data_IF_471093304351
#
_entry.id   IF_471093304351
#
_cell.length_a   1.000
_cell.length_b   1.000
_cell.length_c   1.000
_cell.angle_alpha   90.00
_cell.angle_beta   90.00
_cell.angle_gamma   90.00
#
_symmetry.space_group_name_H-M   'P 1'
#
loop_
_entity.id
_entity.type
_entity.pdbx_description
1 polymer ?
#
# COMPACT_ATOMS: atom_id res chain seq x y z
N UNK A 1 34.61 27.39 -74.19
CA UNK A 1 33.65 27.12 -74.08
C UNK A 1 33.36 25.35 -73.06
N UNK A 2 32.65 25.98 -71.66
CA UNK A 2 32.35 25.03 -71.17
C UNK A 2 33.37 24.34 -70.07
N UNK A 3 33.66 24.93 -68.65
CA UNK A 3 34.25 24.07 -67.58
C UNK A 3 33.80 22.89 -67.03
N UNK A 4 34.21 22.23 -66.93
CA UNK A 4 34.65 21.26 -65.71
C UNK A 4 33.60 21.22 -64.07
N UNK A 5 32.86 21.14 -63.66
CA UNK A 5 32.70 21.43 -62.37
C UNK A 5 33.13 20.00 -61.87
N UNK A 6 33.82 19.92 -60.70
CA UNK A 6 34.34 18.95 -59.65
C UNK A 6 33.52 19.01 -58.17
N UNK A 7 32.81 18.49 -57.59
CA UNK A 7 32.06 18.67 -56.58
C UNK A 7 32.87 18.34 -55.33
N UNK A 8 34.28 18.64 -54.39
CA UNK A 8 34.39 18.22 -53.03
C UNK A 8 33.43 18.29 -52.56
N UNK A 9 33.40 17.05 -51.73
CA UNK A 9 32.24 16.27 -50.70
C UNK A 9 33.54 16.48 -49.71
N UNK A 10 33.23 17.35 -48.50
CA UNK A 10 33.86 17.97 -47.33
C UNK A 10 32.88 16.90 -46.24
N UNK A 11 33.72 15.77 -45.53
CA UNK A 11 32.75 15.20 -44.10
C UNK A 11 32.73 16.11 -43.58
N UNK A 12 32.20 16.76 -42.29
CA UNK A 12 31.85 16.81 -41.15
C UNK A 12 31.87 15.50 -39.96
N UNK A 13 32.58 15.13 -39.66
CA UNK A 13 32.41 14.35 -38.61
C UNK A 13 32.08 15.01 -37.47
N UNK A 14 31.07 15.11 -36.93
CA UNK A 14 30.69 15.72 -35.16
C UNK A 14 30.36 14.81 -34.80
N UNK A 15 31.43 14.40 -33.88
CA UNK A 15 31.78 13.58 -32.67
C UNK A 15 30.63 13.97 -31.75
N UNK A 16 29.54 13.50 -31.37
CA UNK A 16 28.62 13.64 -30.02
C UNK A 16 29.34 12.67 -28.66
N UNK A 17 30.08 13.51 -27.76
CA UNK A 17 30.47 13.04 -26.78
C UNK A 17 29.51 12.71 -26.17
N UNK A 18 28.75 11.73 -25.84
CA UNK A 18 27.73 11.37 -24.92
C UNK A 18 28.00 10.84 -23.41
N UNK A 19 27.89 12.31 -22.32
CA UNK A 19 28.19 12.46 -21.56
C UNK A 19 27.08 11.35 -20.99
N UNK A 20 27.40 10.41 -20.49
CA UNK A 20 26.41 9.17 -19.52
C UNK A 20 26.26 9.85 -18.29
N UNK A 21 24.37 10.00 -18.23
CA UNK A 21 24.38 10.80 -16.99
C UNK A 21 24.14 9.62 -16.17
N UNK A 22 25.52 9.54 -14.83
CA UNK A 22 25.57 8.72 -14.27
C UNK A 22 23.88 8.40 -13.52
N UNK A 23 23.85 7.70 -13.60
CA UNK A 23 22.17 7.15 -12.84
C UNK A 23 22.78 7.11 -11.07
N UNK A 24 22.15 8.73 -11.14
CA UNK A 24 21.79 8.71 -9.59
C UNK A 24 21.66 7.73 -8.48
N UNK A 25 21.93 7.05 -7.23
CA UNK A 25 21.47 5.62 -7.05
C UNK A 25 20.41 6.36 -6.39
N UNK A 26 19.69 5.42 -6.61
CA UNK A 26 18.16 5.78 -5.95
C UNK A 26 18.31 4.78 -4.63
N UNK A 27 17.25 5.26 -3.81
CA UNK A 27 16.48 5.17 -2.75
C UNK A 27 15.72 4.21 -2.77
N UNK A 28 15.29 3.62 -1.58
CA UNK A 28 14.12 2.96 -1.58
C UNK A 28 14.14 2.28 0.09
N UNK A 29 12.47 1.78 -0.12
CA UNK A 29 12.27 1.90 1.99
C UNK A 29 11.83 0.21 1.34
N UNK A 30 12.40 -0.51 2.25
CA UNK A 30 11.75 -1.74 2.63
C UNK A 30 11.03 -2.38 3.43
N UNK A 31 9.64 -2.57 3.32
CA UNK A 31 8.97 -2.56 4.36
C UNK A 31 8.82 -4.57 4.22
N UNK A 32 9.12 -4.50 5.88
CA UNK A 32 9.44 -6.48 6.47
C UNK A 32 8.67 -6.22 7.11
N UNK A 33 7.39 -7.36 6.56
CA UNK A 33 6.21 -7.60 7.76
C UNK A 33 6.27 -8.65 7.84
N UNK A 34 5.84 -9.40 9.32
CA UNK A 34 5.89 -10.90 9.71
C UNK A 34 4.51 -11.25 10.38
N UNK A 35 3.90 -12.01 9.92
CA UNK A 35 2.18 -12.36 10.43
C UNK A 35 2.48 -13.86 11.21
N UNK A 36 1.12 -13.39 12.21
CA UNK A 36 1.03 -14.45 13.05
C UNK A 36 -0.21 -15.35 12.35
N UNK A 37 -0.23 -16.50 11.48
CA UNK A 37 -1.27 -17.18 11.18
C UNK A 37 -2.35 -17.78 12.25
N UNK A 38 -1.73 -18.25 13.40
CA UNK A 38 -2.96 -18.60 14.35
C UNK A 38 -3.70 -17.55 14.96
N UNK A 39 -3.10 -16.43 14.78
CA UNK A 39 -4.53 -14.73 15.10
C UNK A 39 -5.90 -15.05 14.33
N UNK A 40 -4.91 -15.34 12.22
CA UNK A 40 -6.32 -14.85 11.60
C UNK A 40 -7.02 -16.12 11.01
N UNK A 41 -6.64 -17.35 11.49
CA UNK A 41 -7.03 -18.96 11.35
C UNK A 41 -8.27 -18.90 12.23
N UNK A 42 -8.18 -18.26 13.03
CA UNK A 42 -9.69 -18.52 13.84
C UNK A 42 -10.68 -17.54 13.93
N UNK A 43 -10.67 -16.64 12.75
CA UNK A 43 -11.38 -16.11 12.70
C UNK A 43 -12.62 -17.04 11.83
N UNK A 44 -13.63 -16.41 11.40
CA UNK A 44 -15.10 -17.22 10.95
C UNK A 44 -14.85 -17.23 9.87
N UNK A 45 -13.62 -16.90 8.78
CA UNK A 45 -13.24 -17.04 7.64
C UNK A 45 -12.01 -18.02 7.26
N UNK A 46 -10.92 -17.91 8.37
CA UNK A 46 -10.00 -18.77 8.70
C UNK A 46 -9.10 -17.76 7.17
N UNK A 47 -9.26 -16.67 6.75
CA UNK A 47 -8.20 -16.28 5.87
C UNK A 47 -7.63 -15.35 6.26
N UNK A 48 -6.27 -15.51 5.40
CA UNK A 48 -5.07 -14.64 5.28
C UNK A 48 -5.60 -12.74 5.43
N UNK A 49 -5.12 -12.10 5.75
CA UNK A 49 -5.60 -10.69 5.89
C UNK A 49 -5.25 -9.86 4.46
N UNK A 50 -6.42 -9.04 4.19
CA UNK A 50 -6.43 -8.25 3.29
C UNK A 50 -5.45 -6.97 3.90
N UNK A 51 -4.38 -5.75 2.97
CA UNK A 51 -3.72 -5.01 3.50
C UNK A 51 -3.50 -4.09 2.45
N UNK A 52 -2.81 -2.91 2.94
CA UNK A 52 -2.14 -1.65 2.03
C UNK A 52 -1.24 -1.06 2.90
N UNK A 53 -0.17 -0.70 1.95
CA UNK A 53 0.73 -0.08 2.08
C UNK A 53 1.06 1.57 1.31
N UNK A 54 1.01 2.82 1.94
CA UNK A 54 1.01 3.79 1.21
C UNK A 54 2.17 4.69 1.91
N UNK A 55 2.22 5.99 1.28
CA UNK A 55 3.16 6.91 1.20
C UNK A 55 2.75 8.13 1.33
N UNK A 56 3.07 9.34 2.13
CA UNK A 56 2.27 10.72 2.22
C UNK A 56 3.66 11.41 2.20
N UNK A 57 4.04 12.07 1.13
CA UNK A 57 5.25 13.27 0.85
C UNK A 57 4.80 14.34 2.26
N UNK A 58 5.89 14.39 3.79
CA UNK A 58 5.74 15.53 4.18
C UNK A 58 5.48 16.49 3.97
N UNK A 59 6.81 17.03 2.46
CA UNK A 59 6.65 18.10 2.29
C UNK A 59 5.30 18.82 1.21
N UNK A 60 4.97 17.73 -0.25
CA UNK A 60 4.08 18.31 -0.36
C UNK A 60 2.36 17.90 -0.72
N UNK A 61 2.55 16.59 0.50
CA UNK A 61 1.10 16.22 0.73
C UNK A 61 0.85 14.72 -0.16
N UNK A 62 1.69 14.72 -1.41
CA UNK A 62 1.47 13.36 -2.51
C UNK A 62 1.40 12.07 -1.64
N UNK A 63 0.47 11.58 -2.27
CA UNK A 63 0.57 10.26 -1.84
C UNK A 63 0.49 9.41 -2.70
N UNK A 64 1.26 8.21 -2.41
CA UNK A 64 1.80 7.34 -3.24
C UNK A 64 1.84 5.09 -2.74
N UNK A 65 0.76 4.48 -3.58
CA UNK A 65 0.20 3.45 -3.23
C UNK A 65 0.90 2.75 -3.65
N UNK A 66 2.19 1.98 -2.89
CA UNK A 66 3.14 0.87 -2.57
C UNK A 66 2.38 -0.40 -2.72
N UNK A 67 1.26 -1.06 -2.35
CA UNK A 67 1.19 -2.00 -2.19
C UNK A 67 -0.46 -2.18 -1.34
N UNK A 68 -1.15 -2.85 -2.03
CA UNK A 68 -2.40 -3.60 -1.96
C UNK A 68 -2.67 -4.38 -1.78
N UNK A 69 -3.67 -5.72 -1.65
CA UNK A 69 -3.80 -6.82 -1.49
C UNK A 69 -4.76 -7.45 -2.64
N UNK A 70 -4.63 -8.21 -3.40
CA UNK A 70 -5.38 -8.36 -4.89
C UNK A 70 -7.27 -8.48 -4.43
N UNK A 71 -7.50 -8.80 -3.71
CA UNK A 71 -9.07 -9.03 -3.42
C UNK A 71 -9.46 -7.31 -3.07
N UNK A 72 -8.82 -6.34 -2.37
CA UNK A 72 -9.45 -4.83 -2.49
C UNK A 72 -9.14 -4.53 -3.39
N UNK A 73 -7.86 -4.63 -3.99
CA UNK A 73 -7.43 -4.08 -5.82
C UNK A 73 -8.19 -4.03 -6.55
N UNK A 74 -8.93 -5.41 -6.44
CA UNK A 74 -9.67 -5.73 -7.60
C UNK A 74 -11.05 -5.67 -7.81
N UNK A 75 -11.00 -5.65 -6.04
CA UNK A 75 -12.76 -5.91 -5.99
C UNK A 75 -13.40 -7.53 -5.96
N UNK A 76 -12.55 -8.39 -6.39
CA UNK A 76 -12.86 -9.29 -6.42
C UNK A 76 -12.90 -10.65 -4.91
N UNK A 77 -13.72 -10.40 -4.75
CA UNK A 77 -13.76 -11.22 -3.19
C UNK A 77 -15.11 -12.46 -3.31
N UNK A 78 -14.61 -13.47 -2.88
CA UNK A 78 -15.09 -14.42 -3.14
C UNK A 78 -16.43 -14.48 -2.16
N UNK A 79 -17.73 -14.64 -3.58
CA UNK A 79 -19.07 -14.94 -3.20
C UNK A 79 -19.84 -13.08 -3.05
N UNK A 80 -19.18 -12.44 -2.58
CA UNK A 80 -19.66 -11.00 -2.76
C UNK A 80 -19.44 -9.94 -4.05
N UNK A 81 -20.17 -9.41 -3.75
CA UNK A 81 -19.57 -8.10 -4.88
C UNK A 81 -19.43 -6.86 -3.78
N UNK A 82 -17.85 -6.45 -3.99
CA UNK A 82 -17.45 -5.64 -3.55
C UNK A 82 -17.31 -5.24 -1.73
N UNK A 83 -16.16 -5.56 -0.81
CA UNK A 83 -16.28 -5.09 0.30
C UNK A 83 -15.41 -4.17 0.94
N UNK A 84 -16.22 -2.93 0.71
CA UNK A 84 -15.83 -1.49 0.49
C UNK A 84 -14.50 -1.45 2.34
N UNK A 85 -15.61 -2.35 3.19
CA UNK A 85 -14.89 -2.17 4.01
C UNK A 85 -13.57 -3.15 4.46
N UNK A 86 -13.19 -3.65 3.89
CA UNK A 86 -11.95 -4.11 3.76
C UNK A 86 -10.78 -3.22 3.97
N UNK A 87 -10.66 -2.00 3.54
CA UNK A 87 -9.44 -1.22 3.46
C UNK A 87 -9.85 0.17 3.06
N UNK A 88 -11.03 0.67 3.97
CA UNK A 88 -11.54 1.79 3.77
C UNK A 88 -10.16 2.92 4.22
N UNK A 89 -9.95 2.97 4.92
CA UNK A 89 -8.56 4.42 5.01
C UNK A 89 -7.61 4.78 3.66
N UNK A 90 -7.53 3.43 3.17
CA UNK A 90 -6.55 2.88 1.78
C UNK A 90 -7.45 3.32 0.96
N UNK A 91 -8.49 3.22 0.13
CA UNK A 91 -9.65 3.92 -0.12
C UNK A 91 -9.72 5.33 -0.55
N UNK A 92 -9.64 5.84 0.72
CA UNK A 92 -9.10 7.37 0.91
C UNK A 92 -8.39 7.77 0.02
N UNK A 93 -7.00 6.92 0.34
CA UNK A 93 -5.71 7.43 0.03
C UNK A 93 -5.75 7.53 -1.52
N UNK A 94 -5.92 6.50 -2.48
CA UNK A 94 -6.28 5.93 -3.65
C UNK A 94 -7.06 6.71 -4.29
N UNK A 95 -8.25 7.42 -3.96
CA UNK A 95 -8.76 8.27 -4.55
C UNK A 95 -8.00 9.60 -4.84
N UNK A 96 -7.37 9.83 -3.06
CA UNK A 96 -6.29 11.50 -3.61
C UNK A 96 -5.27 10.97 -4.18
N UNK A 97 -4.74 9.69 -4.11
CA UNK A 97 -3.53 9.69 -5.56
C UNK A 97 -3.85 9.89 -7.03
N UNK A 98 -4.89 9.04 -7.29
CA UNK A 98 -5.39 8.83 -8.66
C UNK A 98 -6.33 9.82 -9.17
N UNK A 99 -6.92 10.60 -8.34
CA UNK A 99 -8.15 11.13 -8.92
C UNK A 99 -9.74 10.91 -8.90
N UNK A 100 -9.77 9.30 -8.61
CA UNK A 100 -10.81 8.69 -8.96
C UNK A 100 -11.74 8.87 -7.68
N UNK A 101 -13.26 8.97 -8.21
CA UNK A 101 -14.37 8.91 -7.11
C UNK A 101 -14.75 7.25 -6.48
N UNK A 102 -14.65 6.60 -7.48
CA UNK A 102 -14.45 5.13 -7.14
C UNK A 102 -14.28 4.49 -6.25
N UNK A 103 -14.29 2.83 -6.25
CA UNK A 103 -14.13 2.14 -5.74
C UNK A 103 -13.32 1.35 -6.44
N UNK A 104 -11.74 0.46 -6.38
CA UNK A 104 -11.34 -0.43 -7.23
C UNK A 104 -12.62 -1.71 -7.25
N UNK A 105 -13.00 -1.79 -8.63
CA UNK A 105 -13.77 -3.22 -8.88
C UNK A 105 -12.93 -3.87 -9.82
N UNK A 106 -13.94 -5.12 -10.23
CA UNK A 106 -13.43 -5.98 -11.63
C UNK A 106 -13.32 -5.27 -13.14
N UNK A 107 -14.68 -4.37 -12.85
CA UNK A 107 -14.36 -3.34 -14.20
C UNK A 107 -13.09 -2.40 -14.28
N UNK A 108 -12.82 -1.91 -13.33
CA UNK A 108 -11.87 -0.73 -12.98
C UNK A 108 -11.28 -1.10 -11.57
N UNK A 109 -10.45 -2.21 -11.77
CA UNK A 109 -9.46 -2.58 -10.36
C UNK A 109 -8.29 -1.31 -10.71
N UNK A 110 -7.61 -1.58 -9.45
CA UNK A 110 -6.20 -1.11 -8.99
C UNK A 110 -5.06 -1.34 -9.93
N UNK A 111 -4.18 -0.24 -10.31
CA UNK A 111 -3.01 -0.71 -11.25
C UNK A 111 -2.42 -1.94 -10.43
N UNK A 112 -2.08 -2.75 -11.65
CA UNK A 112 -1.23 -4.23 -11.07
C UNK A 112 0.01 -4.21 -10.49
N UNK A 113 0.78 -2.86 -11.13
CA UNK A 113 2.21 -2.81 -10.29
C UNK A 113 2.14 -2.42 -9.11
N UNK A 114 0.71 -2.03 -8.04
CA UNK A 114 0.66 -2.33 -7.24
C UNK A 114 -0.06 -3.05 -6.25
N UNK A 115 -0.48 -4.49 -6.81
CA UNK A 115 -1.15 -5.41 -6.31
C UNK A 115 -0.60 -6.45 -6.27
N UNK A 116 -0.87 -7.05 -5.72
CA UNK A 116 -0.12 -8.78 -5.30
C UNK A 116 -1.09 -9.28 -4.26
N UNK A 117 -1.11 -10.75 -4.16
CA UNK A 117 -1.59 -11.79 -3.26
C UNK A 117 -0.88 -11.82 -1.94
N UNK A 118 -2.02 -11.59 -1.00
CA UNK A 118 -1.74 -11.80 0.36
C UNK A 118 -1.01 -12.67 0.82
N UNK A 119 0.81 -12.49 1.25
CA UNK A 119 1.57 -13.48 1.04
C UNK A 119 1.15 -14.43 2.45
N UNK A 120 1.25 -15.70 2.21
CA UNK A 120 1.12 -17.05 3.18
C UNK A 120 2.20 -17.78 3.38
N UNK A 121 3.23 -16.30 3.69
CA UNK A 121 4.40 -16.79 4.42
C UNK A 121 4.25 -16.02 5.73
N UNK A 122 5.27 -16.41 6.37
CA UNK A 122 5.33 -16.13 8.09
C UNK A 122 6.13 -14.49 7.74
N UNK A 123 7.02 -14.12 6.97
CA UNK A 123 7.57 -12.73 6.67
C UNK A 123 7.66 -12.93 5.55
N UNK A 124 7.48 -11.44 4.59
CA UNK A 124 7.48 -11.24 3.28
C UNK A 124 7.92 -9.57 3.48
N UNK A 125 8.41 -9.38 2.08
CA UNK A 125 8.76 -7.74 1.99
C UNK A 125 8.40 -6.99 0.73
N UNK A 126 8.24 -6.07 0.82
CA UNK A 126 7.80 -5.24 -0.43
C UNK A 126 8.63 -3.57 -0.41
N UNK A 127 9.75 -3.35 -1.94
CA UNK A 127 10.05 -1.94 -1.85
C UNK A 127 9.71 -0.98 -2.63
N UNK A 128 9.59 0.20 -2.25
CA UNK A 128 9.23 1.23 -3.00
C UNK A 128 10.53 2.31 -3.54
N UNK A 129 10.73 2.63 -4.67
CA UNK A 129 11.70 3.69 -5.08
C UNK A 129 10.95 5.38 -4.57
N UNK A 130 12.23 5.77 -3.40
CA UNK A 130 11.84 7.69 -3.26
C UNK A 130 12.95 8.02 -3.50
N UNK A 131 12.55 9.49 -3.80
CA UNK A 131 13.75 10.36 -3.76
C UNK A 131 15.09 10.62 -2.33
N UNK A 132 16.23 10.76 -2.54
CA UNK A 132 16.97 10.44 -1.98
C UNK A 132 16.48 11.78 -0.47
N UNK A 133 17.21 12.13 0.54
CA UNK A 133 16.54 12.82 1.56
C UNK A 133 15.34 13.45 1.58
N UNK A 134 14.58 12.55 1.15
CA UNK A 134 13.37 12.95 1.54
C UNK A 134 12.05 12.37 2.44
N UNK A 135 11.05 12.73 3.11
CA UNK A 135 10.75 12.40 3.90
C UNK A 135 9.06 12.19 4.02
N UNK A 136 8.64 11.28 4.76
CA UNK A 136 7.49 10.19 4.39
C UNK A 136 6.79 10.33 5.57
N UNK A 137 5.51 10.67 6.37
CA UNK A 137 4.47 9.24 6.72
C UNK A 137 4.27 8.12 5.57
N UNK A 138 4.96 6.77 6.50
CA UNK A 138 4.09 5.93 5.80
C UNK A 138 2.84 5.02 6.48
N UNK A 139 2.29 4.29 5.91
CA UNK A 139 0.67 3.71 6.21
C UNK A 139 0.85 2.43 6.07
N UNK A 140 0.17 1.67 6.79
CA UNK A 140 -0.41 0.33 6.84
C UNK A 140 -1.70 -0.28 7.50
N UNK A 141 -2.48 -0.33 6.47
CA UNK A 141 -4.01 -0.67 6.89
C UNK A 141 -4.05 -2.35 6.64
N UNK A 142 -4.75 -3.41 7.80
CA UNK A 142 -4.72 -3.72 7.94
C UNK A 142 -6.36 -4.70 7.95
N UNK A 143 -7.24 -5.75 7.35
CA UNK A 143 -8.01 -5.98 8.07
C UNK A 143 -7.85 -7.77 7.93
N UNK A 144 -8.32 -8.70 9.15
CA UNK A 144 -8.98 -9.68 8.94
C UNK A 144 -10.74 -9.89 8.55
N UNK A 145 -10.97 -10.39 7.73
CA UNK A 145 -12.48 -10.38 7.73
C UNK A 145 -12.90 -11.21 8.51
N UNK A 146 -14.41 -11.27 8.97
CA UNK A 146 -14.88 -12.22 10.09
C UNK A 146 -14.21 -12.07 11.14
N UNK A 147 -13.44 -11.67 11.67
CA UNK A 147 -12.93 -11.76 13.11
C UNK A 147 -13.58 -10.69 13.91
N UNK A 148 -15.07 -11.00 14.39
CA UNK A 148 -16.19 -11.11 14.59
C UNK A 148 -15.85 -11.52 16.87
N UNK A 149 -16.11 -10.13 17.50
CA UNK A 149 -15.89 -10.29 19.01
C UNK A 149 -17.06 -9.79 19.37
N UNK A 150 -17.60 -9.78 20.77
CA UNK A 150 -18.49 -9.37 21.30
C UNK A 150 -18.74 -7.38 21.09
N UNK A 151 -17.72 -6.91 21.05
CA UNK A 151 -17.86 -5.79 20.78
C UNK A 151 -17.69 -5.32 18.99
N UNK A 152 -17.55 -6.58 18.32
CA UNK A 152 -17.67 -5.96 16.79
C UNK A 152 -18.83 -7.14 16.68
N UNK A 153 -19.78 -7.47 16.74
CA UNK A 153 -20.72 -8.36 16.58
C UNK A 153 -21.33 -8.86 14.96
N UNK A 154 -21.66 -9.99 14.59
CA UNK A 154 -22.10 -10.37 13.25
C UNK A 154 -23.12 -9.56 13.26
N UNK A 155 -24.31 -9.91 14.31
CA UNK A 155 -25.53 -8.94 14.57
C UNK A 155 -25.34 -8.38 16.03
N UNK A 156 -25.75 -6.96 15.59
CA UNK A 156 -25.58 -5.76 16.74
C UNK A 156 -27.32 -6.27 17.72
N UNK A 157 -27.01 -5.48 18.71
CA UNK A 157 -28.53 -5.62 19.81
C UNK A 157 -29.53 -4.95 18.76
N UNK A 158 -29.36 -3.43 18.10
CA UNK A 158 -30.64 -2.94 17.38
C UNK A 158 -30.91 -3.29 15.67
N UNK A 159 -30.02 -4.92 15.88
CA UNK A 159 -30.62 -5.90 14.33
C UNK A 159 -29.81 -5.09 13.25
N UNK A 160 -28.91 -4.44 13.77
CA UNK A 160 -28.17 -4.16 12.34
C UNK A 160 -26.80 -5.50 12.09
N UNK A 161 -26.42 -5.68 11.13
CA UNK A 161 -26.27 -7.26 10.59
C UNK A 161 -25.07 -6.92 9.72
N UNK A 162 -24.03 -7.42 9.98
CA UNK A 162 -22.90 -7.07 9.11
C UNK A 162 -22.69 -8.06 8.22
N UNK A 163 -23.38 -7.66 6.81
CA UNK A 163 -23.40 -8.21 5.46
C UNK A 163 -22.03 -8.40 4.79
N UNK A 164 -21.05 -7.54 5.03
CA UNK A 164 -20.18 -7.40 4.49
C UNK A 164 -18.71 -8.18 5.01
N UNK A 165 -18.98 -8.71 6.03
CA UNK A 165 -18.45 -9.72 6.88
C UNK A 165 -17.60 -9.65 7.27
N UNK A 166 -16.73 -8.46 8.03
CA UNK A 166 -16.07 -7.39 8.80
C UNK A 166 -15.42 -8.11 9.91
N UNK A 167 -16.59 -8.01 11.07
CA UNK A 167 -15.78 -8.27 12.33
C UNK A 167 -15.19 -6.90 12.67
N UNK A 168 -13.80 -7.52 13.27
CA UNK A 168 -13.31 -5.70 13.56
C UNK A 168 -12.89 -5.18 12.44
N UNK A 169 -12.83 -3.79 12.56
CA UNK A 169 -12.83 -2.73 12.15
C UNK A 169 -11.13 -3.17 10.99
N UNK A 170 -10.93 -2.83 10.24
CA UNK A 170 -9.49 -2.33 9.93
C UNK A 170 -8.81 -1.44 10.60
N UNK A 171 -7.23 -2.07 11.00
CA UNK A 171 -6.27 -0.96 11.86
C UNK A 171 -5.58 -0.34 11.28
N UNK A 172 -4.95 0.74 11.42
CA UNK A 172 -4.22 1.45 10.78
C UNK A 172 -2.40 1.82 11.89
N UNK A 173 -1.78 1.62 11.06
CA UNK A 173 -0.56 1.58 11.83
C UNK A 173 0.50 2.80 10.95
N UNK A 174 1.09 4.57 11.56
CA UNK A 174 1.85 5.14 11.23
C UNK A 174 3.29 4.98 11.47
N UNK A 175 3.67 5.18 10.31
CA UNK A 175 5.26 5.72 10.97
C UNK A 175 5.84 6.59 10.39
N UNK A 176 7.02 7.42 10.16
CA UNK A 176 7.97 8.42 9.87
C UNK A 176 9.01 7.83 9.13
N UNK A 177 9.72 7.90 8.27
CA UNK A 177 10.61 7.40 7.50
C UNK A 177 11.50 8.84 6.80
N UNK A 178 12.87 8.94 6.64
CA UNK A 178 13.48 10.03 5.76
C UNK A 178 14.16 8.93 4.54
N UNK A 179 14.73 9.60 3.48
CA UNK A 179 15.81 8.74 2.19
C UNK A 179 16.99 8.80 2.87
N UNK A 180 17.34 8.66 4.15
CA UNK A 180 18.48 8.56 4.42
C UNK A 180 19.07 7.09 4.63
N UNK A 181 20.33 6.45 4.05
CA UNK A 181 20.62 5.41 3.71
C UNK A 181 20.60 4.66 5.60
N UNK A 182 20.01 3.51 5.43
CA UNK A 182 20.23 2.52 7.11
C UNK A 182 19.60 3.47 7.79
N UNK A 183 18.24 4.47 7.62
CA UNK A 183 17.55 4.91 8.32
C UNK A 183 16.00 3.48 8.74
N UNK A 184 16.05 3.03 10.07
CA UNK A 184 15.14 2.12 10.46
C UNK A 184 13.63 3.31 11.39
N UNK A 185 12.36 2.51 11.06
CA UNK A 185 11.43 3.30 11.51
C UNK A 185 10.68 1.60 11.83
N UNK A 186 9.69 2.04 12.65
CA UNK A 186 8.70 0.77 13.02
C UNK A 186 7.80 2.10 13.47
N UNK A 187 5.91 1.98 12.70
CA UNK A 187 5.15 1.84 13.34
C UNK A 187 4.37 1.75 14.52
N UNK A 188 3.40 3.11 14.98
CA UNK A 188 2.39 2.90 15.69
C UNK A 188 1.44 2.60 15.10
N UNK A 189 0.18 1.81 16.04
CA UNK A 189 -0.77 1.47 15.85
C UNK A 189 -2.01 2.97 16.16
N UNK A 190 -2.30 3.50 15.35
CA UNK A 190 -2.94 4.81 15.24
C UNK A 190 -4.64 4.99 15.09
N UNK A 191 -5.08 3.98 14.61
CA UNK A 191 -6.80 3.76 14.92
C UNK A 191 -7.06 2.85 14.15
N UNK A 192 -8.28 2.86 13.83
CA UNK A 192 -9.36 1.73 13.30
C UNK A 192 -10.15 2.90 12.25
N UNK A 193 -10.58 1.88 11.16
CA UNK A 193 -11.85 2.19 10.61
C UNK A 193 -13.21 1.74 11.10
N UNK A 194 -14.48 1.77 10.52
CA UNK A 194 -15.59 1.43 10.90
C UNK A 194 -15.81 -0.06 10.33
N UNK A 195 -16.62 -0.48 11.03
CA UNK A 195 -17.09 -1.79 11.01
C UNK A 195 -17.93 -2.39 9.67
N UNK A 196 -19.33 -1.29 10.15
CA UNK A 196 -20.72 -1.57 9.58
C UNK A 196 -20.71 -1.16 7.88
N UNK A 197 -19.69 0.27 7.48
CA UNK A 197 -20.15 0.79 6.14
C UNK A 197 -18.50 1.68 6.09
N UNK A 198 -18.61 2.02 4.70
CA UNK A 198 -17.17 2.16 4.14
C UNK A 198 -17.85 4.08 4.79
N UNK A 199 -15.96 4.10 5.68
CA UNK A 199 -15.96 5.76 6.17
C UNK A 199 -14.29 5.11 6.27
N UNK A 200 -13.95 6.44 5.38
CA UNK A 200 -12.20 6.43 5.33
C UNK A 200 -11.62 7.08 6.11
N UNK A 201 -12.23 7.54 7.27
CA UNK A 201 -11.45 8.12 8.29
C UNK A 201 -11.07 7.37 9.03
N UNK A 202 -10.03 7.66 9.90
CA UNK A 202 -9.48 6.81 11.02
C UNK A 202 -9.75 7.33 12.08
N UNK A 203 -10.50 6.49 13.25
CA UNK A 203 -10.40 6.85 14.15
C UNK A 203 -9.50 6.34 15.21
N UNK A 204 -9.12 7.10 16.14
CA UNK A 204 -8.33 6.83 17.07
C UNK A 204 -8.65 6.39 18.58
N UNK A 205 -9.83 6.18 18.63
CA UNK A 205 -10.60 5.13 19.88
C UNK A 205 -10.46 4.06 19.31
N UNK A 206 -9.64 2.95 19.96
CA UNK A 206 -9.32 1.28 19.70
C UNK A 206 -10.25 0.83 20.66
N UNK A 207 -11.05 1.51 20.87
CA UNK A 207 -11.76 0.72 22.19
C UNK A 207 -12.42 -0.74 21.20
N UNK A 208 -11.65 -2.23 21.81
CA UNK A 208 -12.94 -3.05 21.20
C UNK A 208 -11.90 -3.91 20.59
N UNK A 209 -11.16 -3.51 19.81
CA UNK A 209 -9.91 -4.24 19.43
C UNK A 209 -9.14 -4.61 20.15
N UNK A 210 -9.31 -6.11 19.88
CA UNK A 210 -8.51 -7.19 20.88
C UNK A 210 -7.30 -8.06 20.08
N UNK A 211 -7.53 -9.13 19.30
CA UNK A 211 -6.57 -9.87 18.59
C UNK A 211 -6.07 -9.29 17.07
N UNK A 212 -6.96 -8.32 16.35
CA UNK A 212 -6.64 -7.78 14.96
C UNK A 212 -5.24 -7.05 15.31
N UNK A 213 -4.86 -6.39 16.57
CA UNK A 213 -3.60 -5.60 16.51
C UNK A 213 -2.44 -6.89 16.43
N UNK A 214 -2.66 -8.29 17.12
CA UNK A 214 -1.33 -9.11 16.75
C UNK A 214 -1.44 -9.92 15.61
N UNK A 215 -2.22 -9.93 14.64
CA UNK A 215 -1.61 -10.11 13.26
C UNK A 215 -0.83 -10.34 12.95
N UNK A 216 -0.52 -8.96 12.50
CA UNK A 216 1.26 -7.97 12.32
C UNK A 216 2.23 -8.35 13.58
N UNK A 217 2.96 -9.14 13.77
CA UNK A 217 3.36 -9.68 14.60
C UNK A 217 5.18 -8.46 15.18
N UNK A 218 5.48 -8.15 13.71
CA UNK A 218 6.17 -7.58 13.28
C UNK A 218 6.32 -6.32 12.47
N UNK A 219 6.68 -5.20 12.02
CA UNK A 219 6.54 -4.33 11.06
C UNK A 219 7.66 -3.63 10.92
N UNK A 220 8.39 -3.54 10.40
CA UNK A 220 10.04 -2.61 9.73
C UNK A 220 10.11 -1.88 8.66
N UNK A 221 10.57 -1.08 8.74
CA UNK A 221 10.32 -0.20 7.81
C UNK A 221 12.53 -0.35 7.63
N UNK A 222 12.84 0.36 5.99
CA UNK A 222 14.15 0.56 6.31
C UNK A 222 14.48 1.13 5.35
N UNK A 223 15.11 2.09 5.09
CA UNK A 223 16.10 2.96 4.31
C UNK A 223 17.04 2.14 3.65
N UNK A 224 16.77 1.27 2.12
CA UNK A 224 18.25 1.01 1.41
C UNK A 224 18.22 1.87 0.39
N UNK A 225 19.78 1.24 -0.17
CA UNK A 225 20.21 1.13 -1.36
C UNK A 225 19.35 0.63 -2.31
N UNK A 226 19.24 1.47 -3.45
CA UNK A 226 18.56 0.57 -4.66
C UNK A 226 19.75 0.30 -5.43
N UNK A 227 20.05 -0.51 -5.29
CA UNK A 227 21.18 -1.55 -6.47
C UNK A 227 20.67 -1.11 -8.17
N UNK A 228 21.52 -0.01 -8.90
CA UNK A 228 20.86 0.10 -10.11
C UNK A 228 21.22 -1.48 -10.56
#
# INVERSE_FOLDING_TARGET
MRALFVYILTLFLLGCSGAGKKQAGGRALLFTISLEPNIYEKSDYGEPPQFAIWLENKKTGGIQTVFVTYRTATGNFEGKAECPVSLPAWIGAFRKETGRDDIPSLKNPAPEAITGPTPKVKTFSVDVQIPEESNWYYYIEMNVSGDYTPDFPRLKSDGWFDFQGNGQPSIIYRGEITGTPGEKSRPKLIGRTEQMYLSTAINEDLTGIVNAKEVFSMIKVECINKGG
#
